data_IF_700671088271
#
_entry.id   IF_700671088271
#
_cell.length_a   1.000
_cell.length_b   1.000
_cell.length_c   1.000
_cell.angle_alpha   90.00
_cell.angle_beta   90.00
_cell.angle_gamma   90.00
#
_symmetry.space_group_name_H-M   'P 1'
#
loop_
_entity.id
_entity.type
_entity.pdbx_description
1 polymer ?
#
# COMPACT_ATOMS: atom_id res chain seq x y z
N UNK A 1 -1.47 -34.08 12.43
CA UNK A 1 -1.35 -32.46 13.57
C UNK A 1 -2.86 -32.54 14.30
N UNK A 2 -2.99 -32.24 15.70
CA UNK A 2 -3.29 -32.56 16.87
C UNK A 2 -4.59 -31.41 16.49
N UNK A 3 -6.08 -31.64 16.45
CA UNK A 3 -7.23 -30.50 16.33
C UNK A 3 -6.92 -30.03 17.97
N UNK A 4 -5.98 -28.90 18.84
CA UNK A 4 -6.36 -28.83 19.79
C UNK A 4 -7.78 -27.66 19.31
N UNK A 5 -9.29 -27.91 19.95
CA UNK A 5 -9.83 -27.06 20.15
C UNK A 5 -9.72 -26.58 21.35
N UNK A 6 -9.62 -24.77 21.16
CA UNK A 6 -9.57 -24.23 22.72
C UNK A 6 -10.63 -24.99 23.52
N UNK A 7 -10.22 -25.25 24.86
CA UNK A 7 -10.89 -25.15 25.96
C UNK A 7 -11.81 -24.48 26.26
N UNK A 8 -13.50 -24.66 26.49
CA UNK A 8 -14.49 -24.30 26.10
C UNK A 8 -14.60 -23.59 27.47
N UNK A 9 -14.34 -22.24 27.74
CA UNK A 9 -13.77 -21.56 29.53
C UNK A 9 -14.93 -22.12 30.58
N UNK A 10 -14.47 -23.07 31.47
CA UNK A 10 -15.44 -22.91 32.87
C UNK A 10 -16.42 -21.88 32.86
N UNK A 11 -17.37 -22.06 33.13
CA UNK A 11 -18.37 -21.16 33.29
C UNK A 11 -18.54 -20.43 34.47
N UNK A 12 -18.01 -19.59 34.23
CA UNK A 12 -17.49 -18.08 35.23
C UNK A 12 -16.60 -17.21 35.08
N UNK A 13 -16.01 -17.38 33.49
CA UNK A 13 -15.52 -16.15 33.08
C UNK A 13 -16.00 -14.20 33.43
N UNK A 14 -15.49 -13.70 32.75
CA UNK A 14 -15.90 -12.45 32.61
C UNK A 14 -17.07 -12.39 31.59
N UNK A 15 -17.95 -11.51 31.34
CA UNK A 15 -19.29 -11.72 30.15
C UNK A 15 -18.37 -11.49 29.01
N UNK A 16 -18.23 -11.49 27.70
CA UNK A 16 -17.75 -11.00 26.59
C UNK A 16 -16.21 -10.88 26.17
N UNK A 17 -15.76 -12.34 27.29
CA UNK A 17 -14.13 -13.06 26.53
C UNK A 17 -14.18 -14.11 26.07
N UNK A 18 -13.76 -14.21 24.48
CA UNK A 18 -14.19 -15.98 24.35
C UNK A 18 -12.41 -16.07 24.25
N UNK A 19 -12.02 -17.24 24.91
CA UNK A 19 -10.37 -17.66 24.50
C UNK A 19 -10.26 -17.78 23.05
N UNK A 20 -9.00 -17.47 22.15
CA UNK A 20 -8.90 -18.18 21.18
C UNK A 20 -7.14 -18.93 21.05
N UNK A 21 -7.15 -20.11 20.43
CA UNK A 21 -6.22 -20.70 20.12
C UNK A 21 -4.74 -20.10 19.53
N UNK A 22 -3.75 -20.07 19.93
CA UNK A 22 -2.67 -19.44 19.38
C UNK A 22 -2.42 -19.91 18.03
N UNK A 23 -2.31 -21.51 18.00
CA UNK A 23 -2.32 -21.72 16.60
C UNK A 23 -3.54 -21.26 15.19
N UNK A 24 -4.69 -21.12 15.40
CA UNK A 24 -5.59 -21.06 14.94
C UNK A 24 -5.57 -19.34 14.59
N UNK A 25 -5.13 -18.50 15.36
CA UNK A 25 -4.90 -17.28 15.28
C UNK A 25 -3.68 -16.45 14.82
N UNK A 26 -2.50 -17.46 14.68
CA UNK A 26 -1.08 -18.01 14.17
C UNK A 26 -1.54 -17.68 12.75
N UNK A 27 -2.24 -18.59 12.05
CA UNK A 27 -2.37 -18.97 10.87
C UNK A 27 -3.70 -18.11 10.20
N UNK A 28 -4.13 -17.86 10.69
CA UNK A 28 -5.48 -16.46 10.37
C UNK A 28 -4.16 -14.89 10.24
N UNK A 29 -3.84 -14.68 11.14
CA UNK A 29 -3.26 -13.28 11.28
C UNK A 29 -2.30 -13.39 10.12
N UNK A 30 -1.59 -14.95 9.56
CA UNK A 30 -0.38 -14.86 8.70
C UNK A 30 -0.81 -15.04 7.45
N UNK A 31 -2.06 -15.70 7.37
CA UNK A 31 -2.93 -15.69 5.46
C UNK A 31 -3.06 -14.56 5.37
N UNK A 32 -3.85 -13.68 6.39
CA UNK A 32 -4.92 -12.39 6.08
C UNK A 32 -3.23 -11.45 5.99
N UNK A 33 -2.17 -11.40 6.42
CA UNK A 33 -1.07 -10.35 6.17
C UNK A 33 -0.57 -10.85 4.84
N UNK A 34 -0.19 -11.82 4.38
CA UNK A 34 0.09 -12.46 3.40
C UNK A 34 -0.49 -12.41 2.06
N UNK A 35 -1.62 -12.31 2.04
CA UNK A 35 -2.69 -12.37 1.17
C UNK A 35 -2.88 -10.59 0.94
N UNK A 36 -3.11 -10.06 2.03
CA UNK A 36 -3.06 -8.67 1.84
C UNK A 36 -1.46 -8.18 0.78
N UNK A 37 -0.63 -8.63 1.13
CA UNK A 37 0.82 -8.29 0.40
C UNK A 37 0.71 -8.79 -1.25
N UNK A 38 0.24 -9.90 -1.07
CA UNK A 38 0.40 -10.52 -2.70
C UNK A 38 -0.80 -9.71 -3.73
N UNK A 39 -1.69 -9.39 -3.10
CA UNK A 39 -3.08 -8.49 -3.97
C UNK A 39 -2.44 -7.18 -3.87
N UNK A 40 -2.58 -6.75 -2.55
CA UNK A 40 -2.72 -5.31 -3.33
C UNK A 40 -1.02 -4.65 -2.73
N UNK A 41 -0.37 -4.96 -2.42
CA UNK A 41 1.03 -4.17 -2.77
C UNK A 41 2.25 -4.55 -3.39
N UNK A 42 2.50 -5.77 -2.83
CA UNK A 42 3.40 -6.49 -3.69
C UNK A 42 4.05 -6.37 -5.45
N UNK A 43 2.70 -7.64 -6.28
CA UNK A 43 2.45 -7.82 -7.59
C UNK A 43 1.70 -6.55 -8.38
N UNK A 44 2.54 -6.80 -9.15
CA UNK A 44 1.10 -5.43 -10.29
C UNK A 44 0.18 -6.27 -10.73
N UNK A 45 -0.79 -5.50 -10.93
CA UNK A 45 -2.02 -5.73 -12.33
C UNK A 45 -1.59 -6.12 -13.78
N UNK A 46 -1.98 -7.23 -14.32
CA UNK A 46 -1.58 -7.61 -15.41
C UNK A 46 -2.01 -6.49 -16.57
N UNK A 47 -3.25 -5.88 -16.34
CA UNK A 47 -3.77 -4.67 -17.13
C UNK A 47 -3.10 -3.47 -17.11
N UNK A 48 -2.81 -3.46 -16.77
CA UNK A 48 -2.07 -2.21 -16.32
C UNK A 48 -0.37 -2.51 -16.15
N UNK A 49 -0.12 -2.99 -15.76
CA UNK A 49 1.30 -3.50 -15.06
C UNK A 49 1.73 -2.62 -13.75
N UNK A 50 0.71 -1.99 -13.17
CA UNK A 50 1.26 -0.91 -11.79
C UNK A 50 0.41 -1.62 -10.46
N UNK A 51 1.36 -1.06 -9.69
CA UNK A 51 1.27 -1.26 -8.06
C UNK A 51 0.42 -0.21 -7.87
N UNK A 52 -0.55 -0.72 -6.97
CA UNK A 52 -1.84 -0.02 -6.19
C UNK A 52 -1.03 1.35 -5.87
N UNK A 53 0.35 1.57 -5.29
CA UNK A 53 1.02 3.34 -5.10
C UNK A 53 1.54 3.46 -6.43
N UNK A 54 1.72 3.26 -7.81
CA UNK A 54 1.75 3.89 -8.57
C UNK A 54 0.73 4.45 -9.62
N UNK A 55 -0.38 3.51 -9.42
CA UNK A 55 -2.00 3.72 -9.55
C UNK A 55 -2.47 5.14 -8.94
N UNK A 56 -2.33 5.14 -7.77
CA UNK A 56 -2.96 6.18 -6.44
C UNK A 56 -2.04 7.45 -7.54
N UNK A 57 -0.65 7.37 -7.22
CA UNK A 57 0.25 8.70 -7.57
C UNK A 57 -0.34 8.90 -8.89
N UNK A 58 -0.85 7.98 -10.16
CA UNK A 58 -1.17 8.65 -11.24
C UNK A 58 -2.35 9.80 -11.32
N UNK A 59 -3.35 8.37 -10.77
CA UNK A 59 -5.29 8.91 -10.25
C UNK A 59 -4.74 10.38 -10.07
N UNK A 60 -3.91 10.74 -8.15
CA UNK A 60 -4.14 11.89 -7.52
C UNK A 60 -3.20 12.67 -8.38
N UNK A 61 -2.23 12.65 -9.25
CA UNK A 61 -1.72 13.76 -10.36
C UNK A 61 -3.06 14.26 -11.50
N UNK A 62 -3.45 12.73 -11.91
CA UNK A 62 -4.75 13.37 -12.53
C UNK A 62 -5.95 14.58 -12.00
N UNK A 63 -6.69 13.93 -10.87
CA UNK A 63 -7.29 14.67 -10.24
C UNK A 63 -7.00 16.26 -9.92
N UNK A 64 -5.84 16.17 -9.05
CA UNK A 64 -5.34 17.31 -9.04
C UNK A 64 -4.76 18.37 -10.09
N UNK A 65 -5.19 17.79 -11.47
CA UNK A 65 -4.53 18.85 -12.59
C UNK A 65 -3.02 19.01 -12.92
N UNK A 66 -2.26 17.84 -12.47
CA UNK A 66 -0.94 17.90 -12.82
C UNK A 66 -0.82 17.48 -14.45
N UNK A 67 -0.81 18.07 -15.13
CA UNK A 67 -0.83 18.03 -16.71
C UNK A 67 0.87 18.28 -17.14
N UNK A 68 0.96 17.62 -18.07
CA UNK A 68 2.42 17.84 -18.52
C UNK A 68 2.74 19.70 -19.51
N UNK A 69 1.43 20.19 -19.30
CA UNK A 69 1.17 21.58 -20.11
C UNK A 69 1.55 22.55 -18.76
N UNK A 70 1.07 22.20 -17.57
CA UNK A 70 1.43 23.01 -16.32
C UNK A 70 3.14 23.13 -15.78
N UNK A 71 3.04 24.34 -15.03
CA UNK A 71 4.28 24.55 -14.16
C UNK A 71 4.69 22.98 -13.31
N UNK A 72 5.38 22.81 -12.81
CA UNK A 72 5.82 21.93 -11.83
C UNK A 72 5.43 22.33 -10.66
N UNK A 73 5.22 21.29 -9.53
CA UNK A 73 4.68 21.31 -8.28
C UNK A 73 5.66 20.89 -7.26
N UNK A 74 5.75 21.38 -5.94
CA UNK A 74 6.74 20.56 -5.34
C UNK A 74 6.05 19.58 -5.10
N UNK A 75 7.06 18.36 -4.83
CA UNK A 75 6.80 17.00 -4.62
C UNK A 75 5.88 16.50 -3.44
N UNK A 76 6.37 17.22 -2.23
CA UNK A 76 5.53 17.00 -1.28
C UNK A 76 3.92 17.44 -1.15
N UNK A 77 3.25 17.93 -1.95
CA UNK A 77 1.76 18.05 -2.67
C UNK A 77 1.30 16.73 -3.28
N UNK A 78 1.69 16.53 -4.38
CA UNK A 78 1.44 15.11 -4.74
C UNK A 78 1.47 13.92 -4.35
N UNK A 79 2.40 13.82 -3.27
CA UNK A 79 2.55 12.89 -1.85
C UNK A 79 1.79 13.20 -0.64
N UNK A 80 1.53 14.58 -0.36
CA UNK A 80 -0.03 15.18 0.46
C UNK A 80 -1.65 14.48 -0.11
N UNK A 81 -1.15 14.61 -1.21
CA UNK A 81 -2.48 14.58 -1.79
C UNK A 81 -3.12 13.13 -1.92
N UNK A 82 -1.88 12.33 -2.38
CA UNK A 82 -2.01 10.54 -2.61
C UNK A 82 -2.13 10.00 -1.06
N UNK A 83 -1.18 10.37 -0.10
CA UNK A 83 -1.53 10.12 1.23
C UNK A 83 -3.09 10.20 1.76
N UNK A 84 -3.55 11.49 1.52
CA UNK A 84 -4.59 12.29 2.48
C UNK A 84 -5.81 11.48 1.69
N UNK A 85 -5.71 11.48 0.54
CA UNK A 85 -6.98 10.34 -0.11
C UNK A 85 -7.20 8.83 -0.38
N UNK A 86 -6.36 8.85 -0.95
CA UNK A 86 -6.51 7.07 -1.37
C UNK A 86 -4.63 6.26 -1.15
N UNK A 87 -3.76 6.40 -0.52
CA UNK A 87 -2.84 5.82 0.06
C UNK A 87 -2.83 6.11 1.69
N UNK A 88 -3.26 5.33 2.82
CA UNK A 88 -2.89 5.19 4.07
C UNK A 88 -1.58 4.56 4.40
N UNK A 89 -0.54 5.04 4.15
CA UNK A 89 0.49 4.74 4.37
C UNK A 89 1.60 5.64 4.22
N UNK A 90 2.61 5.14 4.76
CA UNK A 90 4.22 6.28 5.53
C UNK A 90 4.32 7.33 3.89
N UNK A 91 4.53 8.10 3.89
CA UNK A 91 4.81 9.28 2.79
C UNK A 91 5.86 9.00 2.24
N UNK A 92 6.92 8.69 2.86
CA UNK A 92 8.37 7.72 2.80
C UNK A 92 8.38 6.91 1.34
N UNK A 93 6.90 5.84 1.28
CA UNK A 93 6.85 4.99 0.73
C UNK A 93 6.31 5.39 -0.84
N UNK A 94 5.37 6.21 -0.84
CA UNK A 94 4.83 7.32 -1.78
C UNK A 94 5.78 8.18 -2.80
N UNK A 95 6.78 9.08 -2.08
CA UNK A 95 7.86 9.33 -2.67
C UNK A 95 8.81 8.48 -2.98
N UNK A 96 8.76 7.29 -2.76
CA UNK A 96 10.10 6.66 -2.96
C UNK A 96 9.53 6.36 -4.41
N UNK A 97 8.45 6.12 -4.55
CA UNK A 97 7.76 5.58 -5.74
C UNK A 97 7.90 6.53 -6.69
N UNK A 98 7.31 7.57 -6.63
CA UNK A 98 6.80 8.80 -7.06
C UNK A 98 8.65 8.84 -7.66
N UNK A 99 9.69 9.37 -7.11
CA UNK A 99 11.11 9.51 -7.59
C UNK A 99 11.23 8.45 -8.32
N UNK A 100 11.24 7.27 -8.80
CA UNK A 100 11.36 6.19 -8.95
C UNK A 100 11.02 5.87 -10.65
N UNK A 101 9.40 6.74 -10.74
CA UNK A 101 8.78 6.74 -11.43
C UNK A 101 9.03 8.25 -12.87
N UNK A 102 10.18 8.84 -11.87
CA UNK A 102 10.62 10.07 -12.73
C UNK A 102 12.02 9.59 -13.18
N UNK A 103 13.07 8.52 -12.63
CA UNK A 103 14.49 8.30 -13.11
C UNK A 103 14.29 7.70 -14.63
N UNK A 104 14.58 8.01 -15.27
CA UNK A 104 15.36 7.24 -16.64
C UNK A 104 15.98 6.44 -16.77
N UNK A 105 16.77 5.82 -15.86
CA UNK A 105 17.21 4.51 -15.86
C UNK A 105 16.60 3.89 -15.03
N UNK A 106 15.55 4.00 -14.34
CA UNK A 106 14.75 2.92 -13.72
C UNK A 106 14.09 2.31 -14.60
N UNK A 107 13.12 3.07 -15.27
CA UNK A 107 11.70 2.80 -16.40
C UNK A 107 12.33 3.25 -17.46
N UNK A 108 12.23 2.25 -18.50
CA UNK A 108 12.46 2.39 -20.14
C UNK A 108 11.72 3.42 -20.50
N UNK A 109 10.47 3.86 -19.88
CA UNK A 109 9.24 5.19 -20.54
C UNK A 109 9.25 5.79 -18.59
N UNK A 110 9.44 6.68 -18.80
CA UNK A 110 9.19 7.22 -17.30
C UNK A 110 7.73 8.15 -17.63
N UNK A 111 7.00 8.02 -16.01
CA UNK A 111 5.59 7.99 -16.36
C UNK A 111 5.36 9.96 -15.56
N UNK A 112 6.41 9.69 -14.84
CA UNK A 112 6.27 11.78 -14.46
C UNK A 112 7.34 11.59 -14.66
N UNK A 113 7.56 13.22 -14.86
CA UNK A 113 8.18 14.51 -15.28
C UNK A 113 8.71 15.14 -13.91
N UNK A 114 10.00 15.40 -13.57
CA UNK A 114 10.22 15.85 -12.78
C UNK A 114 11.36 17.10 -12.61
N UNK A 115 11.29 17.79 -11.89
CA UNK A 115 12.40 18.76 -12.05
C UNK A 115 13.46 18.82 -10.90
N UNK A 116 14.54 18.06 -10.34
CA UNK A 116 15.23 18.89 -9.77
C UNK A 116 16.09 17.34 -9.29
N UNK A 117 17.08 17.28 -8.05
CA UNK A 117 17.97 16.02 -8.02
C UNK A 117 17.31 14.10 -7.80
N UNK A 118 17.23 13.58 -7.94
CA UNK A 118 16.12 12.67 -8.21
C UNK A 118 16.61 11.22 -7.81
N UNK A 119 18.21 11.37 -6.92
CA UNK A 119 18.81 9.99 -6.98
C UNK A 119 20.79 10.24 -7.89
#
# INVERSE_FOLDING_TARGET
MTDQKTPRGADGGPTGIEPISIVEEMQRSYLDYAMSVIVSRALPDVRDGLKPVHRRILFAAHESGYHWNRKYVKSARPVADVMGKYHPHGDASIYDALVRMAQDWSLRVPLIDGQGNFG
#
